data_IF_603684281173
#
_entry.id   IF_603684281173
#
_cell.length_a   1.000
_cell.length_b   1.000
_cell.length_c   1.000
_cell.angle_alpha   90.00
_cell.angle_beta   90.00
_cell.angle_gamma   90.00
#
_symmetry.space_group_name_H-M   'P 1'
#
loop_
_entity.id
_entity.type
_entity.pdbx_description
1 polymer ?
#
# COMPACT_ATOMS: atom_id res chain seq x y z
N UNK A 1 1.14 15.32 -27.09
CA UNK A 1 0.73 13.79 -26.88
C UNK A 1 1.08 13.07 -25.40
N UNK A 2 0.64 12.72 -24.34
CA UNK A 2 0.79 12.60 -23.17
C UNK A 2 0.69 11.10 -23.21
N UNK A 3 2.07 10.85 -23.58
CA UNK A 3 2.69 9.17 -23.32
C UNK A 3 2.91 8.48 -21.94
N UNK A 4 2.00 8.57 -21.16
CA UNK A 4 1.61 7.68 -19.94
C UNK A 4 0.77 6.49 -20.06
N UNK A 5 1.36 5.53 -19.86
CA UNK A 5 0.17 4.23 -20.02
C UNK A 5 -0.44 4.18 -18.80
N UNK A 6 -0.26 4.80 -17.58
CA UNK A 6 -0.70 4.70 -16.37
C UNK A 6 -0.72 5.45 -15.40
N UNK A 7 -1.84 5.78 -14.80
CA UNK A 7 -1.88 6.98 -13.51
C UNK A 7 -0.94 6.99 -12.62
N UNK A 8 -0.64 8.07 -12.16
CA UNK A 8 -0.01 8.29 -11.37
C UNK A 8 -0.06 7.15 -10.05
N UNK A 9 0.93 6.77 -9.51
CA UNK A 9 0.55 5.88 -8.07
C UNK A 9 -0.11 6.22 -7.07
N UNK A 10 -0.41 7.76 -6.58
CA UNK A 10 -1.59 8.23 -5.50
C UNK A 10 -2.82 8.51 -6.44
N UNK A 11 -3.00 8.27 -8.01
CA UNK A 11 -4.11 8.64 -8.22
C UNK A 11 -4.74 7.24 -8.94
N UNK A 12 -4.04 6.40 -8.18
CA UNK A 12 -4.50 4.80 -8.92
C UNK A 12 -4.99 4.17 -7.57
N UNK A 13 -6.12 4.06 -7.71
CA UNK A 13 -7.29 3.66 -6.31
C UNK A 13 -6.69 1.91 -6.65
N UNK A 14 -6.45 1.53 -7.61
CA UNK A 14 -6.34 -0.25 -7.32
C UNK A 14 -4.62 0.01 -6.85
N UNK A 15 -4.89 -0.82 -5.65
CA UNK A 15 -3.64 -1.44 -5.11
C UNK A 15 -3.85 -2.90 -4.86
N UNK A 16 -3.61 -3.76 -5.39
CA UNK A 16 -3.52 -5.21 -5.09
C UNK A 16 -2.66 -6.13 -5.49
N UNK A 17 -2.36 -7.24 -4.49
CA UNK A 17 -1.96 -8.55 -4.21
C UNK A 17 -1.24 -7.88 -2.33
N UNK A 18 -1.85 -7.05 -1.95
CA UNK A 18 -1.47 -6.47 -0.61
C UNK A 18 -2.46 -7.29 0.90
N UNK A 19 -3.02 -8.01 0.29
CA UNK A 19 -4.36 -7.91 1.75
C UNK A 19 -4.38 -8.49 3.16
N UNK A 20 -3.44 -9.28 3.03
CA UNK A 20 -2.87 -9.54 4.21
C UNK A 20 -2.18 -8.39 5.22
N UNK A 21 -1.25 -7.46 4.42
CA UNK A 21 -0.55 -6.45 5.25
C UNK A 21 -2.04 -5.77 5.26
N UNK A 22 -2.64 -5.13 4.55
CA UNK A 22 -4.20 -4.32 4.57
C UNK A 22 -5.08 -4.79 5.83
N UNK A 23 -5.30 -6.07 6.01
CA UNK A 23 -6.17 -6.39 6.59
C UNK A 23 -4.85 -6.62 8.75
N UNK A 24 -3.63 -6.61 8.09
CA UNK A 24 -2.77 -6.23 9.88
C UNK A 24 -3.25 -5.00 9.92
N UNK A 25 -2.89 -4.07 8.84
CA UNK A 25 -3.12 -2.45 9.80
C UNK A 25 -4.57 -2.35 10.05
N UNK A 26 -5.71 -3.05 9.40
CA UNK A 26 -7.14 -2.97 9.71
C UNK A 26 -7.29 -3.13 11.03
N UNK A 27 -6.94 -4.43 11.02
CA UNK A 27 -6.70 -4.98 12.85
C UNK A 27 -6.35 -4.08 13.93
N UNK A 28 -5.11 -2.98 13.30
CA UNK A 28 -4.45 -2.83 14.47
C UNK A 28 -5.36 -0.92 14.29
N UNK A 29 -5.73 -0.36 13.46
CA UNK A 29 -6.81 0.41 13.70
C UNK A 29 -7.74 0.39 14.30
N UNK A 30 -8.22 -0.86 14.45
CA UNK A 30 -9.20 -0.62 14.79
C UNK A 30 -9.59 -0.83 16.15
N UNK A 31 -8.30 -1.68 17.03
CA UNK A 31 -7.91 -1.96 18.35
C UNK A 31 -7.60 -0.54 18.84
N UNK A 32 -7.47 0.64 18.32
CA UNK A 32 -7.52 1.99 18.82
C UNK A 32 -5.74 2.34 18.88
N UNK A 33 -5.24 1.10 18.71
CA UNK A 33 -3.69 1.28 19.26
C UNK A 33 -2.47 0.65 17.74
N UNK A 34 -2.73 1.63 17.05
CA UNK A 34 -1.88 1.79 16.22
C UNK A 34 -0.45 2.18 16.30
N UNK A 35 0.70 0.93 15.72
CA UNK A 35 1.65 1.51 15.92
C UNK A 35 2.70 2.30 15.07
N UNK A 36 3.39 3.19 16.15
CA UNK A 36 4.10 4.25 15.66
C UNK A 36 4.83 4.43 14.09
N UNK A 37 5.09 3.28 13.73
CA UNK A 37 5.99 2.65 12.62
C UNK A 37 5.43 1.46 11.67
N UNK A 38 5.37 1.26 10.55
CA UNK A 38 5.22 0.32 10.12
C UNK A 38 6.10 -0.32 9.21
N UNK A 39 7.17 -1.56 8.96
CA UNK A 39 8.09 -1.69 8.16
C UNK A 39 7.08 -2.46 6.95
N UNK A 40 7.47 -1.82 5.47
CA UNK A 40 6.93 -2.90 4.77
C UNK A 40 8.03 -4.01 3.73
N UNK A 41 7.98 -4.82 3.71
CA UNK A 41 9.19 -5.79 3.54
C UNK A 41 8.72 -6.58 1.94
N UNK A 42 9.90 -6.79 1.35
CA UNK A 42 9.91 -7.90 0.10
C UNK A 42 10.54 -7.05 -1.24
N UNK A 43 10.12 -8.31 -2.60
CA UNK A 43 10.85 -7.80 -3.64
C UNK A 43 10.67 -6.47 -4.10
N UNK A 44 11.89 -6.03 -4.60
CA UNK A 44 11.91 -4.45 -5.73
C UNK A 44 10.77 -4.80 -6.53
N UNK A 45 9.53 -3.26 -6.67
CA UNK A 45 8.80 -3.49 -7.63
C UNK A 45 7.35 -3.78 -7.00
N UNK A 46 7.20 -4.13 -5.90
CA UNK A 46 5.96 -4.80 -5.48
C UNK A 46 4.97 -3.44 -5.14
N UNK A 47 5.25 -2.29 -5.32
CA UNK A 47 4.53 -1.15 -5.34
C UNK A 47 4.41 -0.59 -3.11
N UNK A 48 5.58 -0.91 -2.75
CA UNK A 48 5.59 -1.16 -1.22
C UNK A 48 5.84 0.55 -0.95
N UNK A 49 6.05 1.60 -1.60
CA UNK A 49 6.32 2.83 -1.86
C UNK A 49 5.42 3.80 -2.85
N UNK A 50 3.91 2.70 -3.01
CA UNK A 50 2.95 4.28 -3.74
C UNK A 50 2.05 4.50 -2.91
#
# INVERSE_FOLDING_TARGET
MSDRPFPHPRENPHCAGHDDAFAAFERARKSGRLPHAWLLQGPRGIGKAT
#
